data_IF_801058080143
#
_entry.id   IF_801058080143
#
_cell.length_a   1.000
_cell.length_b   1.000
_cell.length_c   1.000
_cell.angle_alpha   90.00
_cell.angle_beta   90.00
_cell.angle_gamma   90.00
#
_symmetry.space_group_name_H-M   'P 1'
#
loop_
_entity.id
_entity.type
_entity.pdbx_description
1 polymer ?
#
# COMPACT_ATOMS: atom_id res chain seq x y z
N UNK A 1 11.14 -14.96 -29.12
CA UNK A 1 9.85 -15.08 -29.32
C UNK A 1 9.43 -15.22 -28.05
N UNK A 2 9.20 -14.63 -26.63
CA UNK A 2 8.91 -14.49 -25.17
C UNK A 2 7.80 -13.44 -25.78
N UNK A 3 6.95 -14.10 -25.64
CA UNK A 3 5.10 -12.95 -25.81
C UNK A 3 5.33 -13.13 -24.51
N UNK A 4 5.42 -11.80 -23.95
CA UNK A 4 4.89 -11.01 -22.68
C UNK A 4 3.43 -11.19 -22.38
N UNK A 5 2.58 -11.66 -21.42
CA UNK A 5 1.49 -12.02 -21.13
C UNK A 5 0.97 -10.84 -20.96
N UNK A 6 -0.02 -10.51 -21.47
CA UNK A 6 -0.99 -9.47 -21.24
C UNK A 6 -1.09 -8.58 -19.78
N UNK A 7 -0.42 -7.45 -19.55
CA UNK A 7 0.08 -6.96 -18.03
C UNK A 7 -1.60 -6.19 -18.40
N UNK A 8 -2.32 -6.49 -17.28
CA UNK A 8 -3.40 -5.65 -17.03
C UNK A 8 -3.12 -4.53 -16.60
N UNK A 9 -3.46 -3.76 -16.94
CA UNK A 9 -3.62 -2.28 -16.72
C UNK A 9 -5.20 -1.56 -15.84
N UNK A 10 -5.12 -1.01 -14.91
CA UNK A 10 -5.89 -0.46 -13.79
C UNK A 10 -6.03 0.77 -13.96
N UNK A 11 -7.37 1.21 -14.00
CA UNK A 11 -7.13 3.02 -13.30
C UNK A 11 -7.51 3.04 -11.93
N UNK A 12 -6.40 4.53 -11.90
CA UNK A 12 -6.31 4.71 -10.49
C UNK A 12 -6.12 5.85 -9.92
N UNK A 13 -6.49 6.76 -8.91
CA UNK A 13 -6.45 7.32 -8.39
C UNK A 13 -5.79 7.83 -7.16
N UNK A 14 -4.72 9.21 -8.14
CA UNK A 14 -3.50 8.72 -6.66
C UNK A 14 -3.84 10.06 -5.85
N UNK A 15 -3.79 9.42 -4.71
CA UNK A 15 -3.61 10.44 -3.30
C UNK A 15 -2.37 11.20 -3.21
N UNK A 16 -1.16 10.36 -2.45
CA UNK A 16 -0.16 10.88 -3.05
C UNK A 16 0.65 10.23 -4.18
N UNK A 17 1.25 11.23 -4.90
CA UNK A 17 1.68 10.74 -6.26
C UNK A 17 3.58 9.75 -6.18
N UNK A 18 3.68 9.02 -6.61
CA UNK A 18 4.94 8.00 -7.22
C UNK A 18 4.48 6.61 -7.98
N UNK A 19 5.98 6.35 -7.69
CA UNK A 19 6.26 4.90 -8.52
C UNK A 19 6.79 4.17 -7.47
N UNK A 20 6.30 2.99 -7.97
CA UNK A 20 7.07 1.49 -7.16
C UNK A 20 6.64 0.47 -7.62
N UNK A 21 7.15 -0.67 -7.28
CA UNK A 21 7.22 -2.04 -7.78
C UNK A 21 7.05 -3.04 -6.78
N UNK A 22 6.34 -4.03 -6.49
CA UNK A 22 6.95 -5.06 -5.72
C UNK A 22 5.75 -6.49 -5.20
N UNK A 23 5.81 -7.09 -4.93
CA UNK A 23 5.09 -8.12 -4.77
C UNK A 23 3.40 -8.08 -4.05
N UNK A 24 2.64 -8.06 -4.29
CA UNK A 24 1.44 -7.41 -3.88
C UNK A 24 0.98 -8.08 -2.35
N UNK A 25 0.64 -7.48 -1.55
CA UNK A 25 0.08 -8.03 -0.58
C UNK A 25 -1.40 -7.64 0.10
N UNK A 26 -2.55 -8.44 -0.75
CA UNK A 26 -3.55 -8.02 -0.56
C UNK A 26 -4.08 -8.60 0.56
N UNK A 27 -4.93 -7.41 1.81
CA UNK A 27 -5.33 -7.73 3.18
C UNK A 27 -6.89 -7.95 2.62
N UNK A 28 -6.83 -9.06 3.37
CA UNK A 28 -8.38 -9.83 3.80
C UNK A 28 -9.01 -9.19 4.66
N UNK A 29 -8.53 -8.38 5.61
CA UNK A 29 -9.29 -7.54 6.58
C UNK A 29 -8.60 -5.89 6.36
N UNK A 30 -9.28 -4.73 7.06
CA UNK A 30 -9.00 -3.30 7.35
C UNK A 30 -7.88 -3.80 8.18
N UNK A 31 -6.87 -3.50 8.13
CA UNK A 31 -5.55 -3.13 8.98
C UNK A 31 -5.74 -1.76 9.29
N UNK A 32 -5.61 -1.65 11.19
CA UNK A 32 -5.26 -0.81 11.81
C UNK A 32 -3.79 -0.56 11.93
N UNK A 33 -3.00 0.58 11.42
CA UNK A 33 -1.47 0.58 11.94
C UNK A 33 -1.15 1.16 13.41
N UNK A 34 -1.98 1.37 13.83
CA UNK A 34 -1.91 1.97 15.03
C UNK A 34 -2.26 0.67 16.20
N UNK A 35 -1.04 0.54 16.47
CA UNK A 35 -1.17 -1.34 17.03
C UNK A 35 -1.60 -2.76 16.29
N UNK A 36 -1.56 -2.82 15.17
CA UNK A 36 -2.27 -3.83 14.21
C UNK A 36 -0.49 -3.81 13.51
N UNK A 37 0.45 -2.52 13.02
CA UNK A 37 1.62 -2.69 12.51
C UNK A 37 2.81 -2.35 13.41
N UNK A 38 4.09 -3.46 13.29
CA UNK A 38 5.00 -2.85 14.17
C UNK A 38 5.97 -1.75 13.21
N UNK A 39 6.28 -0.75 13.10
CA UNK A 39 6.88 0.11 12.46
C UNK A 39 8.57 -0.24 12.47
N UNK A 40 9.26 -1.01 13.04
CA UNK A 40 10.48 -1.28 13.25
C UNK A 40 10.85 -2.18 12.34
N UNK A 41 9.48 -3.59 12.25
CA UNK A 41 9.95 -4.59 11.46
C UNK A 41 9.39 -4.92 10.30
N UNK A 42 7.85 -3.42 10.31
CA UNK A 42 7.13 -3.63 9.36
C UNK A 42 5.97 -5.32 8.97
N UNK A 43 5.63 -5.75 10.27
CA UNK A 43 5.26 -6.88 10.33
C UNK A 43 3.94 -6.65 10.94
N UNK A 44 2.54 -7.43 10.27
CA UNK A 44 1.54 -7.11 11.06
C UNK A 44 1.72 -7.61 12.22
N UNK A 45 1.51 -7.15 13.57
CA UNK A 45 1.39 -7.61 14.72
C UNK A 45 0.30 -7.38 15.73
N UNK A 46 -1.50 -7.43 15.02
CA UNK A 46 -2.71 -7.86 15.08
C UNK A 46 -2.59 -8.89 15.25
N UNK A 47 -2.53 -9.87 15.98
CA UNK A 47 -3.11 -11.49 16.25
C UNK A 47 -4.38 -12.04 15.96
N UNK A 48 -5.36 -11.15 15.89
CA UNK A 48 -6.50 -11.30 15.19
C UNK A 48 -6.46 -11.30 13.84
N UNK A 49 -5.57 -10.43 12.80
CA UNK A 49 -5.96 -10.24 11.70
C UNK A 49 -5.44 -11.48 10.82
N UNK A 50 -6.46 -11.98 9.79
CA UNK A 50 -5.84 -12.83 9.02
C UNK A 50 -4.17 -13.04 8.68
N UNK A 51 -3.58 -12.23 8.66
CA UNK A 51 -2.10 -12.15 8.23
C UNK A 51 -1.33 -11.65 9.41
N UNK A 52 -1.63 -11.88 10.31
CA UNK A 52 -0.33 -11.55 11.24
C UNK A 52 0.53 -12.60 11.17
N UNK A 53 1.57 -11.33 11.87
CA UNK A 53 3.10 -11.99 11.19
C UNK A 53 3.56 -11.45 9.72
N UNK A 54 2.63 -11.82 8.83
CA UNK A 54 3.16 -10.96 7.69
C UNK A 54 3.67 -9.66 7.24
N UNK A 55 4.91 -9.33 6.14
CA UNK A 55 6.10 -8.03 6.52
C UNK A 55 5.19 -7.25 5.16
N UNK A 56 5.15 -5.92 5.32
CA UNK A 56 4.34 -5.16 4.26
C UNK A 56 5.64 -4.52 3.84
N UNK A 57 7.22 -4.53 4.09
CA UNK A 57 8.21 -3.69 3.71
C UNK A 57 8.58 -4.22 2.05
N UNK A 58 8.43 -3.09 1.76
CA UNK A 58 8.88 -3.47 0.50
C UNK A 58 7.57 -3.57 -0.88
N UNK A 59 6.40 -4.18 0.10
CA UNK A 59 5.53 -4.66 -1.02
C UNK A 59 4.78 -3.63 -1.24
N UNK A 60 3.53 -4.00 -2.51
CA UNK A 60 2.29 -2.97 -2.55
C UNK A 60 1.68 -3.81 -1.74
N UNK A 61 1.06 -2.78 -0.76
CA UNK A 61 0.22 -3.41 0.07
C UNK A 61 -1.43 -2.93 -0.42
N UNK A 62 -2.11 -3.40 -1.02
CA UNK A 62 -3.70 -3.38 -1.18
C UNK A 62 -4.49 -3.46 0.13
N UNK A 63 -5.55 -2.35 0.50
CA UNK A 63 -6.05 -2.21 1.56
C UNK A 63 -7.70 -2.22 1.18
N UNK A 64 -8.88 -3.45 1.59
CA UNK A 64 -9.85 -2.71 1.13
C UNK A 64 -10.51 -1.77 1.38
N UNK A 65 -10.40 -1.35 2.87
CA UNK A 65 -10.45 0.27 3.69
C UNK A 65 -9.81 0.42 4.65
N UNK A 66 -9.33 1.66 4.89
CA UNK A 66 -8.81 1.75 5.71
C UNK A 66 -9.57 1.57 7.49
N UNK A 67 -8.43 1.45 8.20
CA UNK A 67 -8.99 0.97 9.70
C UNK A 67 -8.33 2.09 10.84
N UNK A 68 -8.07 2.96 10.79
CA UNK A 68 -7.28 3.77 11.48
C UNK A 68 -8.12 4.85 12.13
N UNK A 69 -7.43 5.32 13.48
CA UNK A 69 -7.95 6.55 13.49
C UNK A 69 -6.05 7.74 13.30
N UNK A 70 -6.52 8.81 13.66
CA UNK A 70 -4.96 10.03 13.03
C UNK A 70 -3.98 9.08 13.37
N UNK A 71 -3.45 8.51 14.54
CA UNK A 71 -2.53 8.08 15.22
C UNK A 71 -1.81 6.91 13.54
N UNK A 72 -2.92 6.59 12.86
CA UNK A 72 -2.11 5.61 11.63
C UNK A 72 -1.13 6.38 11.21
N UNK A 73 -1.34 7.56 10.93
CA UNK A 73 -0.44 8.36 10.13
C UNK A 73 1.10 8.65 10.88
N UNK A 74 1.26 8.64 12.42
CA UNK A 74 2.54 8.60 12.94
C UNK A 74 3.01 7.34 12.31
N UNK A 75 2.35 6.24 12.71
CA UNK A 75 3.14 4.70 12.63
C UNK A 75 3.40 4.73 10.68
N UNK A 76 2.85 5.23 10.01
CA UNK A 76 3.29 4.91 8.61
C UNK A 76 4.26 6.11 8.17
N UNK A 77 4.47 7.17 9.26
CA UNK A 77 5.83 7.88 9.14
C UNK A 77 6.62 7.38 9.89
N UNK A 78 6.64 6.43 11.03
CA UNK A 78 7.74 6.42 11.54
C UNK A 78 8.44 4.21 10.62
N UNK A 79 7.60 4.14 9.99
CA UNK A 79 7.61 2.91 9.65
C UNK A 79 8.49 3.40 7.90
N UNK A 80 8.23 4.37 7.74
CA UNK A 80 8.89 5.38 6.33
C UNK A 80 11.05 5.82 6.64
N UNK A 81 10.68 6.28 7.87
CA UNK A 81 11.66 6.86 8.93
C UNK A 81 12.80 5.68 8.65
N UNK A 82 11.75 4.50 9.35
CA UNK A 82 12.89 3.07 9.35
C UNK A 82 12.97 2.19 8.27
N UNK A 83 12.48 2.55 7.53
CA UNK A 83 12.52 2.11 5.71
C UNK A 83 11.87 0.65 5.82
N UNK A 84 10.88 0.73 6.41
CA UNK A 84 9.91 -0.64 6.84
C UNK A 84 8.66 -0.41 6.15
N UNK A 85 8.52 0.43 5.66
CA UNK A 85 7.01 1.04 5.04
C UNK A 85 7.09 0.21 3.71
N UNK A 86 5.54 -0.03 3.60
CA UNK A 86 5.43 -0.72 1.93
C UNK A 86 5.93 0.26 0.87
N UNK A 87 5.89 -0.37 -0.52
CA UNK A 87 6.38 0.39 -1.79
C UNK A 87 5.54 1.01 -1.98
N UNK A 88 4.31 0.54 -2.15
CA UNK A 88 2.99 0.98 -2.61
C UNK A 88 2.02 1.15 -1.17
N UNK A 89 0.60 1.81 -1.44
CA UNK A 89 -0.45 1.44 -1.27
C UNK A 89 -1.41 1.77 -2.07
N UNK A 90 -2.46 0.52 -2.16
CA UNK A 90 -3.62 0.41 -3.16
C UNK A 90 -4.88 0.48 -1.83
N UNK A 91 -5.74 1.32 -2.43
CA UNK A 91 -7.16 1.59 -1.86
C UNK A 91 -8.05 1.28 -2.43
N UNK A 92 -9.31 0.61 -2.04
CA UNK A 92 -10.46 0.43 -2.95
C UNK A 92 -11.23 1.99 -2.47
N UNK A 93 -10.97 2.20 -1.45
CA UNK A 93 -11.38 3.83 -0.49
C UNK A 93 -10.62 4.68 -0.46
N UNK A 94 -11.18 6.12 -0.73
CA UNK A 94 -9.93 7.24 -0.31
C UNK A 94 -9.79 7.18 1.74
N UNK A 95 -8.65 6.63 1.80
CA UNK A 95 -8.31 7.07 3.20
C UNK A 95 -7.50 8.28 3.19
N UNK A 96 -7.99 9.61 4.19
CA UNK A 96 -6.85 10.76 3.78
C UNK A 96 -6.26 10.33 4.73
N UNK A 97 -6.13 9.77 5.82
CA UNK A 97 -5.36 9.72 7.37
C UNK A 97 -3.82 8.94 6.82
N UNK A 98 -3.76 7.68 5.90
CA UNK A 98 -3.13 7.30 5.58
C UNK A 98 -2.05 8.12 4.29
N UNK A 99 -3.46 8.88 3.35
CA UNK A 99 -2.34 9.48 2.45
C UNK A 99 -1.51 10.80 3.04
N UNK A 100 -2.08 11.46 4.55
CA UNK A 100 -1.80 11.94 4.84
C UNK A 100 -0.45 12.07 5.32
N UNK A 101 -0.38 10.21 6.11
CA UNK A 101 1.30 10.04 6.68
C UNK A 101 1.81 9.95 5.64
N UNK A 102 1.31 9.15 4.14
CA UNK A 102 2.53 8.85 3.26
C UNK A 102 3.00 10.27 2.64
N UNK A 103 2.33 11.71 2.65
CA UNK A 103 2.24 12.93 1.86
C UNK A 103 3.43 13.73 2.96
N UNK A 104 3.03 13.54 4.27
CA UNK A 104 4.17 13.98 5.47
C UNK A 104 5.44 13.25 5.59
N UNK A 105 5.81 12.24 5.14
CA UNK A 105 7.22 11.31 5.01
C UNK A 105 7.42 11.59 3.98
N UNK A 106 6.98 11.52 2.76
CA UNK A 106 7.59 12.12 1.37
C UNK A 106 8.28 13.91 2.13
N UNK A 107 7.22 14.61 2.68
CA UNK A 107 7.97 15.95 2.73
C UNK A 107 9.43 15.97 3.79
N UNK A 108 9.29 15.39 4.88
CA UNK A 108 9.81 14.97 5.63
C UNK A 108 11.41 14.28 5.43
N UNK A 109 10.83 13.29 4.82
CA UNK A 109 12.31 12.38 4.96
C UNK A 109 12.58 12.25 3.22
N UNK A 110 11.88 12.85 2.37
CA UNK A 110 12.57 12.76 1.09
C UNK A 110 11.75 11.55 0.28
N UNK A 111 10.87 10.55 0.99
CA UNK A 111 10.74 9.15 0.87
C UNK A 111 9.27 9.20 1.38
N UNK A 112 8.58 8.25 0.42
CA UNK A 112 7.38 7.52 1.09
C UNK A 112 6.11 7.05 0.10
N UNK A 113 5.54 6.05 0.85
CA UNK A 113 5.08 4.93 -0.42
C UNK A 113 3.63 6.04 -1.45
N UNK A 114 3.86 6.22 -2.63
CA UNK A 114 2.33 6.48 -3.32
C UNK A 114 1.50 5.67 -2.74
N UNK A 115 0.24 6.55 -2.32
CA UNK A 115 -1.00 5.96 -2.16
C UNK A 115 -2.22 6.41 -3.89
N UNK A 116 -3.32 5.12 -4.03
CA UNK A 116 -3.35 5.35 -5.09
C UNK A 116 -4.92 4.58 -4.44
N UNK A 117 -6.25 5.14 -5.35
CA UNK A 117 -7.04 4.22 -4.98
C UNK A 117 -7.78 3.60 -6.54
N UNK A 118 -8.08 2.81 -6.30
CA UNK A 118 -8.90 1.62 -7.70
C UNK A 118 -10.43 2.00 -6.69
N UNK A 119 -10.59 1.45 -7.92
CA UNK A 119 -12.56 1.59 -8.23
C UNK A 119 -12.82 -0.17 -7.54
N UNK A 120 -14.20 -0.64 -7.71
CA UNK A 120 -14.62 -1.42 -6.68
C UNK A 120 -14.10 -2.65 -8.10
N UNK A 121 -14.07 -2.48 -9.07
CA UNK A 121 -13.84 -3.03 -10.23
C UNK A 121 -12.15 -3.74 -10.39
N UNK A 122 -11.42 -2.46 -10.63
CA UNK A 122 -10.23 -2.38 -10.21
C UNK A 122 -8.97 -3.36 -8.94
N UNK A 123 -9.66 -2.99 -8.24
CA UNK A 123 -9.32 -3.77 -7.11
C UNK A 123 -9.55 -5.02 -6.74
N UNK A 124 -10.77 -5.70 -6.98
CA UNK A 124 -11.45 -6.74 -7.33
C UNK A 124 -10.39 -7.72 -8.27
N UNK A 125 -9.60 -6.96 -9.07
CA UNK A 125 -8.87 -8.02 -9.84
C UNK A 125 -7.67 -7.93 -9.21
N UNK A 126 -7.46 -7.22 -8.42
CA UNK A 126 -5.79 -7.92 -7.20
C UNK A 126 -5.85 -9.33 -6.81
N UNK A 127 -4.97 -10.12 -7.22
CA UNK A 127 -4.50 -11.14 -6.23
C UNK A 127 -3.05 -11.24 -5.66
N UNK A 128 -3.41 -12.06 -4.62
CA UNK A 128 -2.16 -11.84 -3.84
C UNK A 128 -1.11 -12.30 -3.86
N UNK A 129 -0.06 -12.37 -4.03
CA UNK A 129 1.49 -12.44 -4.48
C UNK A 129 1.94 -12.04 -5.64
N UNK A 130 1.13 -11.31 -6.62
CA UNK A 130 1.15 -10.89 -7.97
C UNK A 130 2.22 -9.81 -7.51
N UNK A 131 2.88 -9.93 -9.13
CA UNK A 131 3.97 -8.25 -9.20
C UNK A 131 3.09 -7.54 -9.47
N UNK A 132 3.12 -6.28 -9.17
CA UNK A 132 2.35 -5.10 -9.13
C UNK A 132 3.15 -3.87 -9.24
N UNK A 133 3.01 -2.93 -9.78
CA UNK A 133 3.56 -1.64 -10.49
C UNK A 133 2.74 -0.64 -10.03
N UNK A 134 2.76 0.44 -9.58
CA UNK A 134 2.41 1.68 -9.72
C UNK A 134 2.71 2.79 -10.38
N UNK A 135 2.32 3.38 -11.43
CA UNK A 135 2.95 3.93 -12.53
C UNK A 135 2.22 5.60 -12.84
N UNK A 136 2.60 6.01 -13.88
CA UNK A 136 2.90 7.07 -14.19
C UNK A 136 2.21 8.11 -13.40
N UNK A 137 3.04 8.64 -12.29
CA UNK A 137 2.77 9.47 -10.96
C UNK A 137 1.41 8.61 -10.00
N UNK A 138 1.04 7.72 -10.22
CA UNK A 138 -0.38 6.89 -9.49
C UNK A 138 -1.84 6.64 -10.28
N UNK A 139 -1.63 6.80 -11.48
CA UNK A 139 -2.33 7.05 -12.33
C UNK A 139 -2.99 5.75 -12.76
N UNK A 140 -1.86 4.67 -13.02
CA UNK A 140 -2.15 3.49 -13.71
C UNK A 140 -1.50 2.91 -12.51
N UNK A 141 -2.61 1.76 -11.98
CA UNK A 141 -1.84 -0.04 -11.72
C UNK A 141 -1.45 -0.88 -12.67
N UNK A 142 -0.46 -1.45 -12.93
CA UNK A 142 -0.10 -2.79 -13.56
C UNK A 142 0.09 -3.95 -12.83
N UNK A 143 -0.38 -4.93 -13.37
CA UNK A 143 -0.23 -6.16 -12.82
C UNK A 143 0.47 -7.01 -14.20
N UNK A 144 1.40 -7.49 -13.71
CA UNK A 144 2.33 -8.07 -14.39
C UNK A 144 2.43 -9.52 -14.29
#
# INVERSE_FOLDING_TARGET
MTGSAPRLRLPARALVPGAARGRLLVLAEPLSLWGGLDPASGRIIDRRHPQAGARVSGRVLALPHGRGSSSASSVLLEAVRLATAPAAILLAESDPILALGAAVARELYGRGPPVVVLDGDGFGRLEDGGEVAVVEGGERVILC
#
